data_IF_677094885919
#
_entry.id   IF_677094885919
#
_cell.length_a   1.000
_cell.length_b   1.000
_cell.length_c   1.000
_cell.angle_alpha   90.00
_cell.angle_beta   90.00
_cell.angle_gamma   90.00
#
_symmetry.space_group_name_H-M   'P 1'
#
loop_
_entity.id
_entity.type
_entity.pdbx_description
1 polymer ?
#
# COMPACT_ATOMS: atom_id res chain seq x y z
N UNK A 1 -52.39 -21.95 17.51
CA UNK A 1 -50.97 -20.79 17.54
C UNK A 1 -50.46 -21.55 16.39
N UNK A 2 -50.29 -20.41 15.22
CA UNK A 2 -49.56 -20.78 13.77
C UNK A 2 -48.02 -20.48 13.81
N UNK A 3 -47.60 -22.31 13.53
CA UNK A 3 -46.10 -22.09 13.49
C UNK A 3 -45.39 -22.11 12.48
N UNK A 4 -45.88 -21.35 11.48
CA UNK A 4 -45.55 -20.65 10.33
C UNK A 4 -44.87 -19.60 9.83
N UNK A 5 -44.58 -18.81 11.23
CA UNK A 5 -43.81 -17.67 11.36
C UNK A 5 -42.48 -17.94 11.56
N UNK A 6 -42.12 -18.92 12.13
CA UNK A 6 -40.82 -19.76 12.77
C UNK A 6 -39.68 -19.71 11.89
N UNK A 7 -39.74 -19.83 10.54
CA UNK A 7 -39.19 -20.43 9.31
C UNK A 7 -38.20 -19.05 8.44
N UNK A 8 -39.24 -17.81 8.98
CA UNK A 8 -39.33 -16.66 7.69
C UNK A 8 -38.35 -15.82 8.65
N UNK A 9 -38.31 -15.91 9.99
CA UNK A 9 -37.32 -15.66 11.32
C UNK A 9 -36.19 -15.55 11.51
N UNK A 10 -35.92 -17.09 11.45
CA UNK A 10 -34.52 -17.85 11.13
C UNK A 10 -33.93 -17.54 9.60
N UNK A 11 -34.57 -17.48 8.96
CA UNK A 11 -34.09 -17.21 7.47
C UNK A 11 -33.54 -15.84 7.56
N UNK A 12 -34.22 -14.70 8.14
CA UNK A 12 -33.52 -13.63 8.01
C UNK A 12 -32.61 -13.37 8.72
N UNK A 13 -32.56 -13.68 10.25
CA UNK A 13 -31.07 -13.96 10.97
C UNK A 13 -29.88 -14.65 10.40
N UNK A 14 -30.06 -15.87 9.88
CA UNK A 14 -29.10 -16.33 9.22
C UNK A 14 -28.36 -15.55 7.82
N UNK A 15 -29.36 -14.86 7.52
CA UNK A 15 -28.86 -13.91 6.39
C UNK A 15 -27.88 -12.51 6.78
N UNK A 16 -28.52 -11.90 8.34
CA UNK A 16 -28.10 -10.59 8.45
C UNK A 16 -26.67 -11.69 9.25
N UNK A 17 -26.51 -12.54 9.87
CA UNK A 17 -25.28 -12.90 10.48
C UNK A 17 -24.45 -13.24 9.18
N UNK A 18 -25.06 -14.03 8.23
CA UNK A 18 -24.08 -14.03 6.96
C UNK A 18 -23.48 -12.63 6.12
N UNK A 19 -24.45 -11.29 6.59
CA UNK A 19 -24.03 -10.39 5.70
C UNK A 19 -22.89 -9.56 6.53
N UNK A 20 -22.63 -9.70 8.27
CA UNK A 20 -22.22 -9.49 9.20
C UNK A 20 -20.56 -10.42 9.05
N UNK A 21 -20.83 -11.48 8.84
CA UNK A 21 -19.45 -12.34 8.29
C UNK A 21 -18.93 -12.30 7.50
N UNK A 22 -19.73 -11.56 6.39
CA UNK A 22 -19.00 -11.00 5.32
C UNK A 22 -18.09 -9.74 5.31
N UNK A 23 -19.30 -9.30 5.87
CA UNK A 23 -18.66 -7.56 6.15
C UNK A 23 -16.94 -7.39 6.61
N UNK A 24 -17.28 -8.88 8.27
CA UNK A 24 -16.15 -9.33 9.04
C UNK A 24 -15.00 -9.86 8.33
N UNK A 25 -15.12 -10.85 7.62
CA UNK A 25 -14.42 -11.61 6.55
C UNK A 25 -13.77 -10.41 5.82
N UNK A 26 -13.90 -9.32 4.96
CA UNK A 26 -13.56 -8.66 4.34
C UNK A 26 -12.92 -7.71 4.68
N UNK A 27 -12.46 -7.53 6.20
CA UNK A 27 -11.90 -6.36 6.87
C UNK A 27 -10.40 -7.18 7.56
N UNK A 28 -9.88 -8.90 7.28
CA UNK A 28 -9.10 -9.89 7.54
C UNK A 28 -8.20 -10.00 6.07
N UNK A 29 -8.21 -9.09 5.02
CA UNK A 29 -7.43 -9.55 4.10
C UNK A 29 -6.49 -8.68 4.13
N UNK A 30 -5.01 -8.88 4.38
CA UNK A 30 -3.96 -8.23 4.56
C UNK A 30 -4.22 -6.69 4.18
N UNK A 31 -4.54 -5.90 5.08
CA UNK A 31 -4.20 -4.15 4.21
C UNK A 31 -3.11 -4.31 4.57
N UNK A 32 -2.33 -3.80 3.10
CA UNK A 32 -1.01 -3.02 3.16
C UNK A 32 -1.24 -1.83 5.12
N UNK A 33 -0.07 -2.19 5.80
CA UNK A 33 -0.17 -1.91 6.29
C UNK A 33 0.58 -0.33 6.40
N UNK A 34 -0.24 0.45 7.04
CA UNK A 34 -0.56 2.22 6.82
C UNK A 34 0.87 2.74 7.10
N UNK A 35 1.99 2.17 7.73
CA UNK A 35 3.17 2.70 8.12
C UNK A 35 4.12 1.24 8.05
N UNK A 36 5.51 1.46 7.77
CA UNK A 36 6.47 0.50 7.82
C UNK A 36 7.52 1.34 7.67
N UNK A 37 8.45 0.42 8.34
CA UNK A 37 10.16 0.76 8.16
C UNK A 37 10.74 0.54 6.87
N UNK A 38 11.90 1.17 6.98
CA UNK A 38 12.88 0.48 5.85
C UNK A 38 14.18 1.49 5.75
N UNK A 39 14.95 1.58 4.97
CA UNK A 39 15.94 2.24 4.48
C UNK A 39 15.51 3.30 3.73
N UNK A 40 16.16 4.64 4.37
CA UNK A 40 15.89 5.88 3.59
C UNK A 40 16.03 6.32 2.01
N UNK A 41 16.96 5.32 1.38
CA UNK A 41 17.74 4.77 0.02
C UNK A 41 16.81 4.61 -0.30
N UNK A 42 16.01 3.77 -0.20
CA UNK A 42 15.16 3.05 -0.54
C UNK A 42 13.44 3.02 -0.19
N UNK A 43 13.01 4.22 -0.78
CA UNK A 43 11.22 4.25 -0.60
C UNK A 43 10.99 3.06 -1.54
N UNK A 44 9.92 2.21 0.23
CA UNK A 44 8.95 1.32 -0.89
C UNK A 44 7.78 1.71 -1.70
N UNK A 45 7.74 0.78 -2.69
CA UNK A 45 6.56 0.70 -3.56
C UNK A 45 5.33 1.16 -2.77
N UNK A 46 4.17 2.59 -2.91
CA UNK A 46 3.24 2.79 -2.68
C UNK A 46 3.25 3.61 -0.95
N UNK A 47 4.54 3.85 -0.50
CA UNK A 47 4.43 4.37 0.45
C UNK A 47 5.69 5.76 -0.18
N UNK A 48 4.98 7.01 0.95
CA UNK A 48 6.06 7.93 0.62
C UNK A 48 6.67 8.07 2.27
N UNK A 49 7.99 9.01 2.38
CA UNK A 49 8.38 9.10 3.72
C UNK A 49 7.56 9.62 4.82
N UNK A 50 7.29 9.10 5.99
CA UNK A 50 6.10 9.92 7.00
C UNK A 50 6.73 11.10 7.61
N UNK A 51 5.68 11.84 8.01
CA UNK A 51 5.87 13.06 8.27
C UNK A 51 5.51 12.93 9.85
N UNK A 52 6.55 14.01 11.11
CA UNK A 52 6.17 13.98 12.10
C UNK A 52 4.55 13.89 12.59
N UNK A 53 3.59 14.94 12.13
CA UNK A 53 2.65 14.75 12.21
C UNK A 53 1.83 13.47 11.59
N UNK A 54 1.90 12.53 10.87
CA UNK A 54 1.96 11.08 10.81
C UNK A 54 2.16 10.40 11.91
N UNK A 55 3.37 10.78 12.45
CA UNK A 55 4.16 9.77 13.55
C UNK A 55 2.94 10.23 14.94
N UNK A 56 2.55 11.61 14.77
CA UNK A 56 2.06 12.05 15.99
C UNK A 56 -0.14 11.85 15.91
N UNK A 57 -0.58 10.88 14.59
CA UNK A 57 -1.74 10.71 14.14
C UNK A 57 -2.22 9.42 15.24
N UNK A 58 -3.52 9.25 15.52
CA UNK A 58 -4.11 8.28 15.93
C UNK A 58 -3.86 6.80 15.22
N UNK A 59 -3.38 6.87 14.06
CA UNK A 59 -3.24 5.87 12.55
C UNK A 59 -1.93 4.93 13.23
N UNK A 60 -1.15 5.67 13.61
CA UNK A 60 0.07 5.58 13.75
C UNK A 60 0.33 5.05 15.13
N UNK A 61 -0.44 5.56 16.02
CA UNK A 61 -0.74 4.82 17.60
C UNK A 61 -1.56 3.47 17.43
N UNK A 62 -2.00 3.59 16.76
CA UNK A 62 -3.19 1.97 16.29
C UNK A 62 -2.15 1.14 16.10
N UNK A 63 -1.64 1.27 15.18
CA UNK A 63 -0.63 -0.21 14.64
C UNK A 63 0.40 -0.16 15.22
N UNK A 64 1.54 1.03 15.45
CA UNK A 64 2.88 1.11 16.44
C UNK A 64 1.74 -0.12 17.57
N UNK A 65 0.70 0.43 18.30
CA UNK A 65 0.01 -0.88 19.58
C UNK A 65 0.03 -2.28 19.51
N UNK A 66 -0.83 -2.23 18.03
CA UNK A 66 -1.16 -3.66 17.76
C UNK A 66 0.28 -4.62 17.00
N UNK A 67 0.68 -3.97 16.43
CA UNK A 67 1.68 -4.84 15.45
C UNK A 67 3.38 -4.66 15.27
N UNK A 68 3.89 -3.14 16.10
CA UNK A 68 4.77 -2.60 16.15
C UNK A 68 5.28 -1.76 14.89
N UNK A 69 6.18 -1.64 14.48
CA UNK A 69 6.85 -1.11 12.96
C UNK A 69 7.39 -2.41 12.49
N UNK A 70 7.11 -2.77 11.10
CA UNK A 70 8.35 -3.44 10.28
C UNK A 70 8.53 -3.09 9.26
N UNK A 71 9.95 -3.72 9.50
CA UNK A 71 11.09 -3.33 8.52
C UNK A 71 10.54 -4.23 6.89
N UNK A 72 10.59 -3.46 5.60
CA UNK A 72 10.19 -4.57 4.35
C UNK A 72 11.46 -4.77 3.61
N UNK A 73 12.37 -4.32 3.96
CA UNK A 73 14.06 -4.56 3.85
C UNK A 73 14.64 -5.42 4.65
N UNK A 74 15.55 -6.43 4.20
CA UNK A 74 16.46 -6.29 5.63
C UNK A 74 17.63 -5.01 5.34
N UNK A 75 18.43 -4.77 6.44
CA UNK A 75 19.40 -3.38 6.67
C UNK A 75 19.87 -4.17 5.70
N UNK A 76 20.89 -3.22 4.91
CA UNK A 76 22.38 -3.28 3.90
C UNK A 76 23.09 -4.12 4.76
N UNK A 77 24.35 -4.51 4.22
CA UNK A 77 25.61 -4.96 4.57
C UNK A 77 26.52 -3.70 4.64
N UNK A 78 27.42 -3.82 6.10
CA UNK A 78 28.22 -2.66 6.73
C UNK A 78 27.02 -2.12 7.89
N UNK A 79 27.71 -0.78 7.97
CA UNK A 79 27.50 0.01 8.60
C UNK A 79 26.01 0.92 8.49
N UNK A 80 25.29 1.01 9.34
CA UNK A 80 24.02 1.26 9.41
C UNK A 80 23.74 2.27 10.10
N UNK A 81 22.89 3.87 9.63
CA UNK A 81 22.75 4.76 10.83
C UNK A 81 21.27 4.19 11.90
N UNK A 82 21.51 3.96 12.67
CA UNK A 82 20.40 3.59 13.53
C UNK A 82 19.47 4.56 13.86
N UNK A 83 19.76 5.64 13.69
CA UNK A 83 18.29 6.44 13.87
C UNK A 83 17.21 6.47 12.94
N UNK A 84 16.31 6.73 13.91
CA UNK A 84 14.56 6.86 12.87
C UNK A 84 14.50 8.08 11.80
N UNK A 85 14.71 8.27 10.81
CA UNK A 85 14.35 9.61 10.15
C UNK A 85 12.95 9.16 9.22
N UNK A 86 12.23 10.57 9.68
CA UNK A 86 11.15 11.08 8.85
C UNK A 86 11.14 12.27 8.26
N UNK A 87 10.21 12.73 7.29
CA UNK A 87 10.19 13.82 6.03
C UNK A 87 11.10 15.01 6.82
N UNK A 88 11.22 15.18 8.36
CA UNK A 88 11.66 16.56 8.46
C UNK A 88 12.99 16.58 9.07
N UNK A 89 13.53 15.03 8.98
CA UNK A 89 14.75 14.82 9.63
C UNK A 89 14.91 13.73 10.76
N UNK A 90 15.59 13.25 11.53
CA UNK A 90 15.89 12.42 12.67
C UNK A 90 14.93 12.80 13.60
N UNK A 91 14.16 11.49 14.25
CA UNK A 91 13.59 11.10 15.13
C UNK A 91 13.81 11.35 16.67
N UNK A 92 13.30 11.96 17.08
CA UNK A 92 13.71 12.07 18.46
C UNK A 92 12.31 12.00 19.60
N UNK A 93 12.67 12.33 21.07
CA UNK A 93 11.74 12.28 22.23
C UNK A 93 12.21 13.55 22.78
N UNK A 94 11.18 14.07 23.61
CA UNK A 94 11.17 14.90 25.05
C UNK A 94 11.74 16.40 24.27
N UNK A 95 11.95 17.54 25.31
CA UNK A 95 11.64 18.99 25.50
C UNK A 95 12.99 19.41 24.84
N UNK A 96 14.18 18.81 24.65
CA UNK A 96 15.47 19.00 24.06
C UNK A 96 15.72 17.98 23.23
N UNK A 97 16.21 19.27 22.28
CA UNK A 97 17.28 18.71 20.58
C UNK A 97 18.59 18.22 21.09
N UNK A 98 19.43 17.53 22.28
CA UNK A 98 20.37 16.58 22.52
C UNK A 98 20.30 16.05 21.72
N UNK A 99 21.80 15.57 21.34
CA UNK A 99 22.10 14.35 20.61
C UNK A 99 22.06 12.69 21.57
N UNK A 100 21.37 13.06 22.67
CA UNK A 100 20.70 11.77 23.88
C UNK A 100 19.57 11.47 23.29
N UNK A 101 18.39 12.29 22.69
CA UNK A 101 17.19 11.88 22.49
C UNK A 101 16.68 11.31 21.19
N UNK A 102 17.90 10.48 20.42
CA UNK A 102 17.08 10.03 19.34
C UNK A 102 16.48 9.09 19.38
N UNK A 103 15.72 8.49 18.13
CA UNK A 103 14.83 7.30 18.70
C UNK A 103 15.41 5.95 17.51
N UNK A 104 15.67 4.80 18.34
CA UNK A 104 16.29 3.57 17.31
C UNK A 104 15.22 2.77 17.47
N UNK A 105 15.55 1.67 16.63
CA UNK A 105 14.63 0.55 16.76
C UNK A 105 15.17 -0.79 17.28
N UNK A 106 14.30 -1.13 18.32
CA UNK A 106 14.45 -1.66 19.39
C UNK A 106 12.94 -3.24 19.20
N UNK A 107 13.59 -4.31 19.59
CA UNK A 107 13.09 -5.85 19.40
C UNK A 107 13.43 -6.36 20.82
N UNK A 108 12.08 -6.57 21.76
CA UNK A 108 12.38 -7.27 23.01
C UNK A 108 13.05 -6.74 23.76
N UNK A 109 13.85 -5.73 23.80
CA UNK A 109 14.05 -4.79 24.74
C UNK A 109 15.70 -4.30 24.35
N UNK A 110 15.99 -4.89 23.12
CA UNK A 110 17.78 -5.00 22.57
C UNK A 110 17.23 -4.17 21.05
N UNK A 111 18.68 -3.30 20.88
CA UNK A 111 18.66 -2.94 19.68
C UNK A 111 18.71 -3.88 18.68
N UNK A 112 18.04 -3.69 17.37
CA UNK A 112 17.98 -4.34 16.73
C UNK A 112 18.46 -3.92 15.09
N UNK A 113 19.23 -2.78 14.82
CA UNK A 113 19.96 -2.69 14.21
C UNK A 113 20.99 -3.25 13.62
N UNK A 114 20.73 -4.57 13.03
CA UNK A 114 22.17 -5.33 12.66
C UNK A 114 22.13 -5.93 10.81
N UNK A 115 23.46 -5.85 10.48
CA UNK A 115 23.34 -5.69 9.11
C UNK A 115 22.68 -7.04 8.95
N UNK A 116 22.06 -7.09 7.35
CA UNK A 116 21.29 -7.96 7.10
C UNK A 116 20.34 -9.01 7.83
N UNK A 117 19.92 -7.95 8.82
CA UNK A 117 18.44 -8.45 9.01
C UNK A 117 17.29 -7.98 9.04
N UNK A 118 16.39 -8.11 9.30
CA UNK A 118 14.93 -7.34 8.52
C UNK A 118 13.77 -7.75 9.76
N UNK A 119 13.91 -6.46 10.91
CA UNK A 119 12.99 -7.21 12.03
C UNK A 119 12.18 -6.66 11.80
N UNK A 120 10.58 -7.45 12.31
CA UNK A 120 9.27 -7.13 12.49
C UNK A 120 9.16 -6.84 13.83
N UNK A 121 7.86 -6.15 14.01
CA UNK A 121 7.51 -5.60 15.39
C UNK A 121 8.13 -4.85 16.47
N UNK A 122 8.95 -4.09 15.53
CA UNK A 122 9.83 -3.21 16.69
C UNK A 122 9.13 -2.18 16.93
N UNK A 123 9.81 -1.70 18.36
CA UNK A 123 9.50 -0.53 19.12
C UNK A 123 10.29 0.57 18.96
N UNK A 124 10.40 2.08 19.40
CA UNK A 124 11.21 2.29 19.65
C UNK A 124 11.74 2.99 20.82
N UNK A 125 12.93 3.47 21.09
CA UNK A 125 13.57 3.63 22.34
C UNK A 125 15.23 4.36 21.81
N UNK A 126 15.51 4.70 23.03
CA UNK A 126 16.96 5.61 22.90
C UNK A 126 18.32 4.21 23.21
N UNK A 127 19.11 4.32 22.75
CA UNK A 127 19.78 3.52 23.43
C UNK A 127 20.36 3.29 24.57
N UNK A 128 20.85 2.67 25.43
CA UNK A 128 21.78 2.80 26.91
C UNK A 128 22.87 3.28 26.72
N UNK A 129 23.50 3.91 25.40
CA UNK A 129 24.83 4.07 25.31
C UNK A 129 25.05 5.78 25.32
N UNK A 130 23.45 6.12 24.71
CA UNK A 130 23.15 7.80 24.32
C UNK A 130 23.37 8.57 25.33
N UNK A 131 24.56 9.36 26.13
CA UNK A 131 24.29 10.49 26.95
C UNK A 131 23.15 11.02 27.46
N UNK A 132 22.79 11.16 27.98
CA UNK A 132 21.11 12.01 28.49
C UNK A 132 20.14 11.08 29.59
N UNK A 133 19.11 12.11 29.43
CA UNK A 133 17.99 11.73 30.47
C UNK A 133 17.42 10.73 30.22
N UNK A 134 17.29 10.38 28.76
CA UNK A 134 16.50 8.99 27.76
C UNK A 134 17.24 8.31 27.65
N UNK A 135 17.99 8.51 28.35
CA UNK A 135 19.39 6.72 27.82
C UNK A 135 18.42 5.62 28.30
N UNK A 136 18.81 4.71 27.44
CA UNK A 136 18.52 3.12 27.80
C UNK A 136 16.40 3.05 27.79
N UNK A 137 15.89 4.46 27.39
CA UNK A 137 14.71 4.41 27.20
C UNK A 137 13.81 3.55 26.68
N UNK A 138 13.06 2.74 26.37
CA UNK A 138 12.17 1.66 25.45
C UNK A 138 10.75 2.00 25.94
N UNK A 139 10.11 2.26 24.58
CA UNK A 139 8.98 2.64 24.63
C UNK A 139 8.11 1.40 24.15
N UNK A 140 7.54 0.39 24.64
CA UNK A 140 7.16 -1.06 24.43
C UNK A 140 6.09 -0.30 23.81
N UNK A 141 4.83 0.62 24.91
CA UNK A 141 3.53 0.76 24.48
C UNK A 141 3.51 2.44 23.89
N UNK A 142 3.42 2.86 22.51
CA UNK A 142 3.14 4.36 22.31
C UNK A 142 1.78 4.91 23.07
N UNK A 143 1.81 5.85 24.31
CA UNK A 143 0.70 6.72 24.76
C UNK A 143 0.98 7.74 24.08
N UNK A 144 -0.33 8.52 23.98
CA UNK A 144 -0.30 9.88 23.19
C UNK A 144 0.49 10.91 23.94
N UNK A 145 0.65 10.68 25.04
CA UNK A 145 2.06 11.49 25.88
C UNK A 145 3.54 11.35 24.95
N UNK A 146 3.70 9.61 25.06
CA UNK A 146 5.18 9.59 24.68
C UNK A 146 4.70 10.45 22.60
N UNK A 147 3.71 10.22 22.10
CA UNK A 147 3.53 10.51 20.88
C UNK A 147 3.72 11.66 20.55
N UNK A 148 3.05 12.64 21.62
CA UNK A 148 3.15 14.05 21.54
C UNK A 148 4.49 14.82 22.21
N UNK A 149 5.41 13.54 22.20
CA UNK A 149 6.94 14.30 23.06
C UNK A 149 7.78 13.94 21.71
N UNK A 150 7.02 12.94 20.56
CA UNK A 150 8.39 13.52 19.32
C UNK A 150 8.57 14.48 19.05
N UNK A 151 10.33 14.31 18.03
CA UNK A 151 10.05 15.58 17.67
C UNK A 151 10.91 14.79 16.29
N UNK A 152 11.04 15.90 15.11
CA UNK A 152 11.69 15.92 14.34
C UNK A 152 13.09 16.50 13.86
N UNK A 153 14.13 16.62 13.81
CA UNK A 153 15.57 17.20 14.44
C UNK A 153 15.98 17.52 12.61
N UNK A 154 16.39 18.29 11.93
CA UNK A 154 17.13 18.23 10.75
C UNK A 154 18.80 18.44 11.47
N UNK A 155 19.11 18.06 12.47
CA UNK A 155 20.53 18.02 13.11
C UNK A 155 20.91 16.42 12.51
N UNK A 156 22.13 16.09 11.88
CA UNK A 156 22.49 14.80 11.95
C UNK A 156 23.16 14.56 13.42
N UNK A 157 22.52 13.37 13.90
CA UNK A 157 23.11 12.85 15.19
C UNK A 157 24.93 12.52 15.06
N UNK A 158 25.31 13.08 16.00
CA UNK A 158 26.85 12.88 16.46
C UNK A 158 27.45 12.30 17.72
N UNK A 159 28.59 11.65 17.24
CA UNK A 159 28.73 10.83 18.33
C UNK A 159 28.57 9.21 18.45
N UNK A 160 28.03 8.70 19.54
CA UNK A 160 27.83 7.13 19.65
C UNK A 160 26.75 6.85 18.70
N UNK A 161 25.92 7.77 17.85
CA UNK A 161 26.00 7.40 16.62
C UNK A 161 26.15 7.01 15.25
N UNK A 162 27.29 6.66 15.20
CA UNK A 162 28.50 6.65 14.96
C UNK A 162 28.59 6.50 13.05
N UNK A 163 27.62 6.51 12.31
CA UNK A 163 27.17 6.56 11.13
C UNK A 163 26.80 7.17 10.46
N UNK A 164 25.62 8.38 11.49
CA UNK A 164 24.47 8.90 10.70
C UNK A 164 24.94 10.44 9.52
N UNK A 165 26.30 10.68 10.15
CA UNK A 165 26.79 11.68 9.37
C UNK A 165 27.50 11.27 8.02
N UNK A 166 27.76 10.46 7.63
CA UNK A 166 29.21 9.86 6.64
C UNK A 166 28.13 9.41 5.55
N UNK A 167 28.33 10.08 4.54
CA UNK A 167 27.73 9.81 2.88
C UNK A 167 27.93 8.72 2.41
N UNK A 168 27.23 7.68 2.26
CA UNK A 168 27.18 6.05 2.06
C UNK A 168 26.80 5.21 2.88
N UNK A 169 25.94 5.86 4.20
CA UNK A 169 25.59 4.93 5.09
C UNK A 169 24.28 5.19 5.00
N UNK A 170 23.63 3.41 5.24
CA UNK A 170 22.17 3.24 5.33
C UNK A 170 21.48 3.81 6.38
N UNK A 171 20.55 4.53 6.29
CA UNK A 171 19.88 5.64 7.24
C UNK A 171 18.19 5.18 7.49
N UNK A 172 17.83 4.51 7.91
CA UNK A 172 16.77 3.48 8.83
C UNK A 172 15.37 5.14 8.78
N UNK A 173 14.36 4.89 8.22
CA UNK A 173 12.75 5.30 8.02
C UNK A 173 11.95 5.16 8.12
N UNK A 174 10.67 6.02 8.79
CA UNK A 174 9.36 5.97 8.51
C UNK A 174 8.73 6.02 7.38
N UNK A 175 7.93 5.25 6.86
CA UNK A 175 7.33 5.20 5.22
C UNK A 175 5.53 5.53 6.14
N UNK A 176 4.94 6.26 5.57
CA UNK A 176 3.14 6.30 5.51
C UNK A 176 3.14 5.82 3.78
N UNK A 177 2.03 4.89 3.92
CA UNK A 177 1.46 4.47 2.34
C UNK A 177 0.49 5.56 2.03
N UNK A 178 0.58 5.94 0.38
CA UNK A 178 0.26 7.00 -0.45
C UNK A 178 -1.25 6.63 -0.12
N UNK A 179 -2.43 7.22 -0.22
CA UNK A 179 -3.58 7.10 -0.05
C UNK A 179 -3.32 6.87 -2.05
N UNK A 180 -4.27 5.77 -2.64
CA UNK A 180 -4.11 5.35 -3.99
C UNK A 180 -5.30 6.81 -4.53
N UNK A 181 -5.22 7.42 -5.49
CA UNK A 181 -5.95 8.82 -6.18
C UNK A 181 -6.74 7.51 -6.94
N UNK A 182 -6.16 6.58 -7.27
CA UNK A 182 -6.15 5.69 -8.62
C UNK A 182 -6.39 4.20 -7.72
N UNK A 183 -7.50 3.39 -8.13
CA UNK A 183 -7.42 2.02 -7.71
C UNK A 183 -7.70 1.19 -8.76
N UNK A 184 -7.84 -0.05 -9.01
CA UNK A 184 -8.61 -1.21 -9.35
C UNK A 184 -9.40 -1.69 -8.81
N UNK A 185 -10.87 -2.09 -9.23
CA UNK A 185 -11.76 -2.95 -7.86
C UNK A 185 -12.61 -3.78 -9.44
N UNK A 186 -13.07 -5.00 -9.06
CA UNK A 186 -14.46 -5.58 -9.50
C UNK A 186 -15.04 -4.82 -9.46
N UNK A 187 -15.91 -4.06 -10.84
CA UNK A 187 -17.06 -3.08 -10.40
C UNK A 187 -18.22 -4.22 -11.83
N UNK A 188 -19.86 -4.29 -11.11
CA UNK A 188 -20.78 -4.97 -11.76
C UNK A 188 -21.78 -5.50 -10.95
N UNK A 189 -22.24 -6.32 -11.41
CA UNK A 189 -23.46 -6.99 -10.71
C UNK A 189 -22.80 -7.38 -9.27
N UNK A 190 -23.50 -6.69 -8.50
CA UNK A 190 -23.00 -7.18 -7.03
C UNK A 190 -22.18 -6.70 -6.26
N UNK A 191 -21.23 -6.20 -7.14
CA UNK A 191 -19.94 -5.41 -6.78
C UNK A 191 -20.10 -3.76 -7.59
N UNK A 192 -20.66 -2.64 -6.09
CA UNK A 192 -20.91 -1.58 -6.72
C UNK A 192 -19.27 -1.16 -6.76
N UNK A 193 -19.29 0.35 -7.23
CA UNK A 193 -18.15 1.45 -6.99
C UNK A 193 -18.38 1.89 -5.18
N UNK A 194 -17.39 1.58 -4.80
CA UNK A 194 -16.84 1.81 -3.40
C UNK A 194 -17.13 3.61 -3.06
N UNK A 195 -17.65 3.96 -2.19
CA UNK A 195 -18.08 5.75 -1.86
C UNK A 195 -16.49 6.22 -2.24
N UNK A 196 -16.55 7.66 -2.19
CA UNK A 196 -15.48 8.45 -2.76
C UNK A 196 -14.57 7.97 -3.62
N UNK A 197 -15.16 7.16 -4.84
CA UNK A 197 -14.49 6.81 -6.19
C UNK A 197 -15.86 6.73 -7.18
N UNK A 198 -15.11 7.19 -8.40
CA UNK A 198 -16.29 7.01 -9.74
C UNK A 198 -15.38 5.87 -10.97
N UNK A 199 -15.58 5.53 -11.49
CA UNK A 199 -15.30 5.08 -12.72
C UNK A 199 -14.27 6.53 -13.29
N UNK A 200 -13.36 5.45 -13.81
CA UNK A 200 -12.34 6.35 -14.67
C UNK A 200 -12.20 6.66 -15.91
N UNK A 201 -12.11 7.67 -16.69
CA UNK A 201 -12.48 7.31 -18.20
C UNK A 201 -11.39 7.19 -19.11
N UNK A 202 -11.81 6.83 -20.17
CA UNK A 202 -10.06 6.91 -20.69
C UNK A 202 -9.06 8.29 -20.36
N UNK A 203 -9.63 9.49 -20.96
CA UNK A 203 -8.56 10.33 -20.86
C UNK A 203 -8.12 10.53 -19.39
N UNK A 204 -9.05 10.02 -18.13
CA UNK A 204 -8.22 9.58 -16.95
C UNK A 204 -7.09 9.07 -17.01
N UNK A 205 -6.74 8.23 -17.73
CA UNK A 205 -6.25 7.06 -17.86
C UNK A 205 -5.04 7.83 -18.65
N UNK A 206 -5.18 8.55 -19.83
CA UNK A 206 -4.20 9.42 -20.50
C UNK A 206 -3.65 10.05 -19.71
N UNK A 207 -4.34 10.72 -18.61
CA UNK A 207 -3.94 12.19 -17.82
C UNK A 207 -2.23 12.27 -17.73
N UNK A 208 -1.74 12.80 -17.10
CA UNK A 208 -0.44 13.30 -16.65
C UNK A 208 -0.95 12.83 -15.09
N UNK A 209 -1.81 13.17 -14.65
CA UNK A 209 -2.22 13.01 -13.19
C UNK A 209 -2.35 11.87 -12.94
N UNK A 210 -2.59 10.71 -13.59
CA UNK A 210 -2.59 9.32 -13.85
C UNK A 210 -0.97 9.11 -13.94
N UNK A 211 -0.53 9.15 -15.00
CA UNK A 211 1.14 9.06 -14.76
C UNK A 211 1.76 9.06 -13.52
N UNK A 212 1.72 9.96 -13.28
CA UNK A 212 1.97 10.78 -12.18
C UNK A 212 2.29 10.04 -10.93
N UNK A 213 0.44 9.64 -10.36
CA UNK A 213 0.19 8.83 -9.66
C UNK A 213 0.43 7.30 -9.82
N UNK A 214 0.16 6.76 -10.92
CA UNK A 214 1.25 5.79 -11.09
C UNK A 214 2.19 5.53 -10.74
N UNK A 215 3.43 6.38 -11.60
CA UNK A 215 4.69 6.05 -10.97
C UNK A 215 5.09 6.31 -9.78
N UNK A 216 4.31 7.40 -9.01
CA UNK A 216 5.01 7.77 -7.67
C UNK A 216 4.44 6.51 -6.66
N UNK A 217 3.54 5.82 -7.10
CA UNK A 217 2.62 4.72 -6.10
C UNK A 217 3.80 3.42 -6.59
N UNK A 218 4.15 3.46 -7.66
CA UNK A 218 5.06 2.08 -8.55
C UNK A 218 4.24 1.69 -8.69
N UNK A 219 2.75 2.07 -9.37
CA UNK A 219 2.09 0.97 -9.77
C UNK A 219 0.55 1.63 -9.76
N UNK A 220 -0.58 0.21 -9.66
CA UNK A 220 -2.07 0.76 -9.63
C UNK A 220 -1.99 -0.11 -8.42
N UNK A 221 -3.17 0.67 -6.82
CA UNK A 221 -3.55 -0.69 -6.22
C UNK A 221 -4.86 -1.48 -6.60
N UNK A 222 -4.87 -3.23 -6.55
CA UNK A 222 -6.47 -3.43 -6.84
C UNK A 222 -6.61 -3.66 -6.05
N UNK A 223 -8.35 -3.36 -5.42
CA UNK A 223 -8.68 -3.62 -3.92
C UNK A 223 -8.88 -5.03 -3.95
N UNK A 224 -9.19 -5.73 -2.89
CA UNK A 224 -9.48 -7.23 -2.34
C UNK A 224 -11.16 -7.56 -3.25
N UNK A 225 -10.95 -8.52 -3.87
CA UNK A 225 -12.00 -8.96 -4.58
C UNK A 225 -12.97 -9.47 -3.65
N UNK A 226 -14.42 -9.66 -3.77
CA UNK A 226 -14.84 -10.06 -2.94
C UNK A 226 -15.03 -11.68 -3.09
N UNK A 227 -15.09 -12.47 -1.74
CA UNK A 227 -15.16 -13.69 -1.73
C UNK A 227 -16.49 -14.65 -2.50
N UNK A 228 -17.23 -14.39 -3.15
CA UNK A 228 -18.42 -14.37 -4.20
C UNK A 228 -18.54 -14.50 -5.34
N UNK A 229 -17.52 -13.85 -5.93
CA UNK A 229 -17.05 -13.08 -7.49
C UNK A 229 -16.81 -14.94 -8.13
N UNK A 230 -17.59 -15.40 -9.00
CA UNK A 230 -16.86 -16.69 -9.50
C UNK A 230 -16.75 -16.20 -10.82
N UNK A 231 -17.13 -15.32 -11.68
CA UNK A 231 -16.26 -14.74 -12.67
C UNK A 231 -16.22 -13.47 -13.05
N UNK A 232 -15.47 -12.91 -13.37
CA UNK A 232 -15.07 -11.47 -13.96
C UNK A 232 -14.20 -11.37 -15.50
N UNK A 233 -14.52 -10.11 -16.18
CA UNK A 233 -13.72 -10.24 -17.02
C UNK A 233 -12.55 -8.88 -16.48
N UNK A 234 -11.48 -10.19 -16.79
CA UNK A 234 -9.87 -9.51 -16.49
C UNK A 234 -9.19 -8.38 -17.40
N UNK A 235 -9.90 -8.06 -18.28
CA UNK A 235 -9.56 -6.83 -19.16
C UNK A 235 -10.21 -5.38 -18.30
N UNK A 236 -8.55 -4.73 -18.21
CA UNK A 236 -8.67 -3.64 -17.36
C UNK A 236 -10.44 -2.84 -18.35
N UNK A 237 -11.21 -1.69 -17.40
CA UNK A 237 -12.40 -1.44 -18.23
C UNK A 237 -11.93 0.34 -17.68
N UNK A 238 -12.89 1.07 -18.47
CA UNK A 238 -12.89 2.57 -18.32
C UNK A 238 -14.47 2.49 -18.37
N UNK A 239 -14.64 3.91 -17.89
CA UNK A 239 -16.30 4.72 -18.24
C UNK A 239 -16.77 4.10 -19.80
N UNK A 240 -16.01 4.32 -21.02
CA UNK A 240 -16.29 4.05 -22.40
C UNK A 240 -15.96 2.45 -22.97
N UNK A 241 -15.85 1.93 -21.70
CA UNK A 241 -15.09 0.15 -22.88
C UNK A 241 -13.71 -0.24 -21.98
N UNK A 242 -13.66 -1.52 -22.40
CA UNK A 242 -12.51 -2.41 -22.50
C UNK A 242 -10.73 -1.70 -22.86
N UNK A 243 -9.91 -1.49 -21.95
CA UNK A 243 -9.11 -0.62 -22.43
C UNK A 243 -8.01 -1.63 -23.29
N UNK A 244 -7.62 -1.10 -24.68
CA UNK A 244 -6.15 -1.78 -25.27
C UNK A 244 -4.98 -0.97 -25.41
N UNK A 245 -4.12 -1.71 -25.51
CA UNK A 245 -2.67 -0.83 -26.23
C UNK A 245 -2.49 -0.96 -27.58
N UNK A 246 -2.23 0.28 -28.21
CA UNK A 246 -2.58 0.03 -29.72
C UNK A 246 -3.98 0.88 -30.44
N UNK A 247 -3.79 1.37 -31.32
CA UNK A 247 -5.04 2.22 -31.61
C UNK A 247 -5.36 1.36 -33.26
N UNK A 248 -4.75 0.49 -33.48
CA UNK A 248 -4.59 -0.08 -35.01
C UNK A 248 -6.07 -1.43 -34.65
N UNK A 249 -7.02 -0.80 -35.20
CA UNK A 249 -8.54 -1.51 -35.06
C UNK A 249 -8.44 -3.18 -35.05
N UNK A 250 -7.40 -3.61 -35.92
CA UNK A 250 -7.20 -5.37 -36.20
C UNK A 250 -5.50 -6.10 -35.07
N UNK A 251 -5.07 -4.91 -34.45
CA UNK A 251 -3.62 -4.43 -33.60
C UNK A 251 -3.90 -4.51 -32.12
N UNK A 252 -4.83 -4.47 -31.31
CA UNK A 252 -5.39 -4.59 -30.41
C UNK A 252 -4.62 -5.37 -29.18
N UNK A 253 -3.72 -5.16 -28.36
CA UNK A 253 -3.26 -5.87 -26.86
C UNK A 253 -4.07 -5.14 -26.03
N UNK A 254 -5.05 -6.09 -25.26
CA UNK A 254 -6.14 -5.94 -24.21
C UNK A 254 -4.85 -5.38 -22.92
N UNK A 255 -5.49 -4.37 -22.54
CA UNK A 255 -4.66 -4.28 -21.22
C UNK A 255 -4.91 -4.62 -20.05
N UNK A 256 -4.64 -5.46 -18.88
CA UNK A 256 -4.43 -6.73 -17.51
C UNK A 256 -3.72 -6.23 -16.79
N UNK A 257 -4.09 -6.46 -15.34
CA UNK A 257 -3.40 -6.43 -14.17
C UNK A 257 -2.38 -7.75 -14.17
N UNK A 258 -1.16 -7.32 -13.36
CA UNK A 258 -0.34 -8.63 -13.40
C UNK A 258 0.39 -7.84 -12.06
N UNK A 259 1.00 -9.24 -11.38
CA UNK A 259 1.71 -9.19 -9.87
C UNK A 259 2.71 -9.59 -9.92
N UNK A 260 3.78 -8.82 -9.74
CA UNK A 260 5.25 -9.02 -9.35
C UNK A 260 5.46 -10.34 -8.30
N UNK A 261 4.69 -10.20 -7.04
CA UNK A 261 5.17 -10.84 -6.07
C UNK A 261 4.30 -12.64 -6.44
N UNK A 262 2.94 -12.66 -7.35
CA UNK A 262 2.80 -13.86 -7.69
C UNK A 262 3.49 -14.33 -9.26
N UNK A 263 4.47 -13.36 -9.83
CA UNK A 263 4.90 -13.70 -11.35
C UNK A 263 3.75 -14.06 -12.15
N UNK A 264 2.43 -13.54 -11.82
CA UNK A 264 1.37 -13.84 -12.88
C UNK A 264 0.55 -13.33 -13.05
N UNK A 265 -0.82 -13.05 -13.91
CA UNK A 265 -1.92 -12.44 -14.10
C UNK A 265 -2.88 -12.36 -13.17
N UNK A 266 -3.18 -10.98 -12.70
CA UNK A 266 -4.32 -11.14 -11.94
C UNK A 266 -5.31 -11.32 -12.62
N UNK A 267 -5.84 -11.95 -12.40
CA UNK A 267 -7.55 -12.97 -12.65
C UNK A 267 -7.64 -14.17 -12.46
N UNK A 268 -7.91 -13.75 -10.96
CA UNK A 268 -9.08 -14.99 -10.32
C UNK A 268 -9.75 -14.19 -8.96
N UNK A 269 -10.59 -15.35 -8.03
CA UNK A 269 -11.22 -14.49 -7.13
C UNK A 269 -10.24 -15.05 -5.63
N UNK A 270 -10.89 -14.26 -4.77
CA UNK A 270 -9.93 -13.83 -3.47
C UNK A 270 -8.78 -13.07 -3.22
N UNK A 271 -8.57 -12.45 -4.32
CA UNK A 271 -7.27 -11.47 -4.57
C UNK A 271 -7.28 -10.62 -3.04
N UNK A 272 -6.47 -10.48 -2.38
CA UNK A 272 -5.57 -9.66 -1.49
C UNK A 272 -5.63 -8.26 -2.10
N UNK A 273 -5.99 -7.07 -1.29
CA UNK A 273 -5.68 -5.82 -1.44
C UNK A 273 -4.05 -5.89 -1.94
N UNK A 274 -3.53 -5.55 -3.22
CA UNK A 274 -2.04 -5.86 -3.46
C UNK A 274 -1.80 -4.55 -4.88
N UNK A 275 -0.59 -3.76 -4.26
CA UNK A 275 -0.31 -3.50 -5.69
C UNK A 275 0.18 -4.38 -6.84
N UNK A 276 -0.01 -3.89 -8.40
CA UNK A 276 -0.29 -4.43 -9.45
C UNK A 276 -0.13 -3.69 -10.14
N UNK A 277 0.63 -3.91 -11.61
CA UNK A 277 1.01 -3.58 -12.80
C UNK A 277 0.07 -3.74 -13.50
N UNK A 278 -0.24 -2.56 -14.54
CA UNK A 278 -1.36 -2.94 -16.01
C UNK A 278 -0.12 -2.83 -17.17
N UNK A 279 -0.46 -3.91 -17.81
CA UNK A 279 0.01 -4.85 -18.82
C UNK A 279 -0.46 -5.26 -19.91
N UNK A 280 -0.29 -5.94 -21.03
CA UNK A 280 -0.84 -6.54 -21.96
C UNK A 280 -0.69 -8.44 -21.86
N UNK A 281 -1.11 -8.43 -20.62
CA UNK A 281 -1.11 -10.06 -20.74
C UNK A 281 -2.13 -11.10 -21.20
N UNK A 282 -3.07 -10.65 -21.90
CA UNK A 282 -4.11 -11.55 -22.99
C UNK A 282 -3.73 -11.42 -24.18
N UNK A 283 -2.44 -11.25 -24.89
CA UNK A 283 -1.98 -11.12 -26.47
C UNK A 283 -2.00 -10.16 -27.03
N UNK A 284 -2.06 -10.44 -28.10
CA UNK A 284 -2.21 -9.28 -29.06
C UNK A 284 -0.37 -9.01 -30.01
N UNK A 285 -0.28 -8.07 -30.81
CA UNK A 285 0.56 -7.79 -31.14
C UNK A 285 2.21 -7.07 -30.29
N UNK A 286 1.52 -6.78 -28.88
CA UNK A 286 2.39 -6.91 -27.86
C UNK A 286 2.01 -7.43 -27.08
N UNK A 287 1.43 -8.55 -27.00
CA UNK A 287 1.35 -9.33 -25.78
C UNK A 287 2.50 -9.45 -24.53
N UNK A 288 2.52 -9.58 -23.57
CA UNK A 288 3.87 -10.23 -22.21
C UNK A 288 4.04 -8.86 -22.20
N UNK A 289 3.81 -7.50 -22.39
CA UNK A 289 4.41 -6.13 -21.69
C UNK A 289 3.85 -6.19 -20.49
N UNK A 290 4.42 -5.60 -19.60
CA UNK A 290 4.35 -4.92 -18.34
C UNK A 290 4.61 -3.87 -18.25
N UNK A 291 3.59 -2.93 -17.93
CA UNK A 291 3.96 -1.13 -18.13
C UNK A 291 4.58 -0.55 -16.32
N UNK A 292 5.59 -0.54 -16.11
CA UNK A 292 6.50 -0.70 -14.94
C UNK A 292 6.20 1.30 -14.51
N UNK A 293 6.54 1.92 -15.12
CA UNK A 293 6.36 3.17 -15.32
C UNK A 293 5.29 3.73 -16.76
N UNK A 294 5.03 4.49 -16.57
CA UNK A 294 4.19 5.31 -17.65
C UNK A 294 4.63 6.56 -17.93
N UNK A 295 4.55 7.23 -19.11
CA UNK A 295 5.27 8.49 -19.80
C UNK A 295 4.01 8.74 -20.99
N UNK A 296 3.85 10.07 -21.27
CA UNK A 296 2.78 10.83 -22.30
C UNK A 296 2.26 9.86 -24.05
N UNK A 297 4.07 9.39 -24.48
CA UNK A 297 3.91 8.44 -25.18
C UNK A 297 3.07 6.97 -25.43
N UNK A 298 3.64 6.72 -23.97
CA UNK A 298 2.47 5.19 -23.53
C UNK A 298 1.31 5.43 -23.87
N UNK A 299 1.10 6.48 -22.83
CA UNK A 299 -0.63 6.65 -22.52
C UNK A 299 -1.43 7.19 -23.69
N UNK A 300 -0.73 7.75 -24.46
CA UNK A 300 -1.18 8.45 -25.47
C UNK A 300 -1.75 7.57 -26.18
N UNK A 301 -1.24 6.29 -26.73
CA UNK A 301 -1.40 4.62 -27.30
C UNK A 301 -2.60 3.84 -26.54
N UNK A 302 -3.11 4.53 -25.54
CA UNK A 302 -4.31 3.81 -24.79
C UNK A 302 -5.34 3.99 -26.04
N UNK A 303 -5.97 3.21 -26.00
CA UNK A 303 -7.75 2.72 -26.67
C UNK A 303 -8.90 2.44 -25.93
N UNK A 304 -9.91 2.64 -26.16
CA UNK A 304 -11.17 1.87 -26.21
C UNK A 304 -11.66 1.00 -26.92
N UNK A 305 -12.21 -0.49 -27.29
CA UNK A 305 -12.62 -1.63 -27.40
C UNK A 305 -14.16 -1.80 -27.07
N UNK A 306 -14.73 -2.54 -28.06
CA UNK A 306 -16.41 -2.92 -27.39
C UNK A 306 -16.45 -4.70 -28.22
N UNK A 307 -16.32 -5.40 -26.92
CA UNK A 307 -16.56 -6.75 -27.76
C UNK A 307 -16.56 -7.72 -28.39
N UNK A 308 -16.06 -7.04 -29.38
CA UNK A 308 -16.57 -8.33 -30.89
C UNK A 308 -15.07 -8.93 -31.08
N UNK A 309 -14.04 -9.23 -30.21
CA UNK A 309 -13.23 -9.55 -30.75
C UNK A 309 -12.80 -10.43 -29.69
N UNK A 310 -12.77 -10.69 -28.66
CA UNK A 310 -11.90 -11.44 -27.33
C UNK A 310 -12.86 -12.44 -27.19
N UNK A 311 -11.96 -13.72 -26.60
CA UNK A 311 -12.82 -14.91 -26.15
C UNK A 311 -13.11 -14.65 -24.34
N UNK A 312 -11.94 -13.88 -23.80
CA UNK A 312 -11.50 -13.79 -22.71
C UNK A 312 -12.93 -13.47 -21.45
N UNK A 313 -13.36 -12.60 -21.95
CA UNK A 313 -14.31 -11.93 -21.39
C UNK A 313 -16.50 -12.02 -21.93
N UNK A 314 -16.67 -12.81 -22.71
CA UNK A 314 -17.57 -13.37 -22.85
C UNK A 314 -18.42 -13.41 -22.07
N UNK A 315 -20.11 -12.67 -21.94
CA UNK A 315 -21.44 -12.94 -20.61
C UNK A 315 -20.53 -12.67 -19.08
N UNK A 316 -18.97 -12.22 -18.67
CA UNK A 316 -19.25 -11.31 -17.43
C UNK A 316 -20.06 -10.78 -17.28
N UNK A 317 -20.20 -9.67 -16.15
CA UNK A 317 -21.63 -8.45 -16.21
C UNK A 317 -20.38 -7.63 -15.31
N UNK A 318 -19.13 -8.30 -14.56
CA UNK A 318 -18.41 -7.32 -14.35
C UNK A 318 -17.06 -7.93 -14.74
N UNK A 319 -16.47 -6.45 -14.30
CA UNK A 319 -15.14 -6.10 -14.71
C UNK A 319 -13.74 -5.65 -13.90
N UNK A 320 -12.86 -5.96 -14.22
CA UNK A 320 -11.49 -4.88 -13.55
C UNK A 320 -11.77 -3.66 -14.12
N UNK A 321 -12.76 -2.82 -13.14
CA UNK A 321 -12.41 -1.45 -13.37
C UNK A 321 -11.65 -0.28 -13.31
N UNK A 322 -11.08 0.53 -13.57
CA UNK A 322 -10.41 1.37 -13.08
C UNK A 322 -10.74 2.84 -12.42
N UNK A 323 -10.60 2.82 -11.62
CA UNK A 323 -11.13 3.81 -10.83
C UNK A 323 -10.69 5.15 -10.08
N UNK A 324 -11.38 6.06 -9.31
CA UNK A 324 -10.47 7.14 -9.62
C UNK A 324 -11.18 7.82 -8.35
N UNK A 325 -10.41 8.34 -7.41
CA UNK A 325 -10.90 9.19 -6.01
C UNK A 325 -11.62 10.54 -6.63
N UNK A 326 -12.76 10.60 -5.98
CA UNK A 326 -13.68 12.28 -6.02
C UNK A 326 -13.16 13.08 -4.93
N UNK A 327 -12.35 12.36 -3.83
CA UNK A 327 -12.14 13.08 -2.82
C UNK A 327 -10.67 13.97 -2.60
#
# INVERSE_FOLDING_TARGET
MNFKSIPLMVKAFVAAVAVLVVVAASTAVAQQPEFVAGMLSTVPSGYALASLADLQSADFLNQYNSVGINYVQSFGSGFICCVVSVQEGYLSIGSSASYSSYITPFLNGVETCTSNTQPSGTTFGVPPFASGPYEGMWITNLTTKEQAGFLATGVTPTGAFSNCGLSGVATTAIFRVIPPKYIVQIVGTGAPVPSGFAVATLADLQSVDFQTSYNTAGGVVMAASPNNQNSYCCILSVSEGWVGYNDEVDSISPLGLYSEAFNAVECGYNQARQLVFIGTPFGGPNGGFVFRTFNASLVSSFGTFTRQNTSDCQSSPTTQTLLKSVV
#
